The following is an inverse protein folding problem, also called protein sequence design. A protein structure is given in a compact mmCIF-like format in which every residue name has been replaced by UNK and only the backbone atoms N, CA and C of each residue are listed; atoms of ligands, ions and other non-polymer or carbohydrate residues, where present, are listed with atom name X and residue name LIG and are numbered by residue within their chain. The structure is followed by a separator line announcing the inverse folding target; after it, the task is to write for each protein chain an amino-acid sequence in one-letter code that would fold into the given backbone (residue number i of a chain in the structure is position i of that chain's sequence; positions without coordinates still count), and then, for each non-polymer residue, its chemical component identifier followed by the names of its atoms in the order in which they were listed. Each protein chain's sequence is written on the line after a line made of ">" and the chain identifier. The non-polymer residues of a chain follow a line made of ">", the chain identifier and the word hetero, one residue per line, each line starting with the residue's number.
data_IF_275854588633
#
_entry.id   IF_275854588633
#
_cell.length_a   1.000
_cell.length_b   1.000
_cell.length_c   1.000
_cell.angle_alpha   90.00
_cell.angle_beta   90.00
_cell.angle_gamma   90.00
#
_symmetry.space_group_name_H-M   'P 1'
#
loop_
_entity.id
_entity.type
_entity.pdbx_description
1 polymer ?
#
# COMPACT_ATOMS: atom_id res chain seq x y z
N UNK A 1 5.50 10.01 32.17
CA UNK A 1 4.77 9.44 32.98
C UNK A 1 4.81 8.04 32.75
N UNK A 2 5.26 6.86 33.67
CA UNK A 2 4.79 5.44 33.20
C UNK A 2 3.50 5.18 33.38
N UNK A 3 3.07 4.25 32.31
CA UNK A 3 1.44 3.89 32.44
C UNK A 3 0.48 4.71 31.69
N UNK A 4 0.58 6.14 31.59
CA UNK A 4 0.00 6.73 30.87
C UNK A 4 -0.12 6.36 29.18
N UNK A 5 -1.19 6.71 28.85
CA UNK A 5 -1.99 6.24 27.50
C UNK A 5 -1.59 7.89 26.64
N UNK A 6 -0.92 7.71 26.11
CA UNK A 6 -0.58 9.10 24.88
C UNK A 6 -1.46 9.53 23.91
N UNK A 7 -1.47 8.07 23.25
CA UNK A 7 -2.94 8.18 21.85
C UNK A 7 -3.66 6.83 22.03
N UNK A 8 -4.61 7.10 22.09
CA UNK A 8 -5.58 5.79 21.72
C UNK A 8 -6.83 5.94 20.73
N UNK A 9 -7.13 4.88 20.04
CA UNK A 9 -8.23 5.45 18.94
C UNK A 9 -8.16 5.54 17.97
N UNK A 10 -6.62 5.45 17.30
CA UNK A 10 -6.00 6.09 16.44
C UNK A 10 -7.21 5.53 14.69
N UNK A 11 -7.67 6.05 14.18
CA UNK A 11 -8.68 5.18 12.96
C UNK A 11 -7.24 5.27 11.80
N UNK A 12 -6.47 6.59 11.92
CA UNK A 12 -5.86 6.55 10.42
C UNK A 12 -4.69 5.33 10.29
N UNK A 13 -5.31 4.64 9.31
CA UNK A 13 -3.90 3.38 8.64
C UNK A 13 -3.53 3.93 7.47
N UNK A 14 -3.49 5.33 6.61
CA UNK A 14 -3.38 5.66 5.19
C UNK A 14 -1.81 5.39 4.83
N UNK A 15 -0.76 5.27 5.76
CA UNK A 15 0.08 5.16 5.49
C UNK A 15 0.93 6.87 5.31
N UNK A 16 0.13 8.18 4.77
CA UNK A 16 0.73 8.93 4.82
C UNK A 16 1.11 9.79 6.27
N UNK A 17 2.82 10.71 6.07
CA UNK A 17 3.34 10.69 6.91
C UNK A 17 2.27 12.30 7.91
N UNK A 18 1.69 12.97 6.80
CA UNK A 18 1.70 14.47 7.44
C UNK A 18 -0.06 14.43 7.84
N UNK A 19 -0.06 12.89 8.15
CA UNK A 19 -1.64 13.08 8.87
C UNK A 19 -1.85 11.94 10.18
N UNK A 20 -0.77 11.72 10.58
CA UNK A 20 -0.35 11.43 12.05
C UNK A 20 0.09 11.95 12.94
N UNK A 21 -0.84 11.95 14.23
CA UNK A 21 -0.64 12.65 15.35
C UNK A 21 0.86 12.10 15.82
N UNK A 22 1.42 13.92 16.24
CA UNK A 22 2.79 13.59 16.71
C UNK A 22 2.79 13.47 18.59
N UNK A 23 3.30 11.99 18.95
CA UNK A 23 3.34 11.62 20.16
C UNK A 23 4.10 12.63 21.32
N UNK A 24 3.82 12.74 22.39
CA UNK A 24 4.96 13.14 23.30
C UNK A 24 6.36 12.61 22.85
N UNK A 25 7.43 13.29 22.76
CA UNK A 25 8.53 12.64 23.17
C UNK A 25 8.86 12.76 21.34
N UNK A 26 8.32 13.47 20.16
CA UNK A 26 8.62 13.33 18.83
C UNK A 26 8.67 11.67 17.91
N UNK A 27 7.92 11.17 18.59
CA UNK A 27 7.37 9.74 18.05
C UNK A 27 6.22 9.66 17.22
N UNK A 28 6.68 9.08 15.45
CA UNK A 28 5.52 8.87 15.03
C UNK A 28 5.09 7.80 14.73
N UNK A 29 3.56 7.43 15.05
CA UNK A 29 2.95 5.71 14.92
C UNK A 29 2.38 5.65 13.64
N UNK A 30 2.91 4.70 13.05
CA UNK A 30 2.06 4.38 11.81
C UNK A 30 1.98 2.86 11.60
N UNK A 31 0.75 2.88 11.24
CA UNK A 31 0.13 1.28 10.96
C UNK A 31 -0.18 1.70 9.78
N UNK A 32 0.59 0.67 8.97
CA UNK A 32 0.11 0.54 7.33
C UNK A 32 0.04 -1.32 7.40
N UNK A 33 -1.55 -1.60 6.37
CA UNK A 33 -1.52 -2.70 5.84
C UNK A 33 -1.32 -2.96 4.55
N UNK A 34 -1.17 -4.15 4.17
CA UNK A 34 -0.68 -4.58 2.41
C UNK A 34 -2.03 -4.00 2.32
N UNK A 35 -1.58 -3.76 0.43
CA UNK A 35 -2.46 -3.23 -0.35
C UNK A 35 -3.57 -4.45 -0.72
N UNK A 36 -5.24 -4.35 -0.59
CA UNK A 36 -6.07 -5.14 -1.06
C UNK A 36 -5.39 -5.51 -2.17
N UNK A 37 -6.67 -6.95 -2.06
CA UNK A 37 -6.31 -7.94 -3.31
C UNK A 37 -5.87 -9.39 -3.60
N UNK A 38 -4.56 -9.57 -4.47
CA UNK A 38 -3.84 -10.52 -4.36
C UNK A 38 -2.34 -10.21 -3.73
N UNK A 39 -1.87 -11.05 -3.41
CA UNK A 39 -0.01 -10.73 -2.99
C UNK A 39 0.74 -10.32 -4.24
N UNK A 40 1.48 -9.43 -4.15
CA UNK A 40 2.49 -9.42 -5.21
C UNK A 40 3.51 -10.33 -5.73
N UNK A 41 3.61 -10.12 -6.91
CA UNK A 41 4.83 -11.32 -6.95
C UNK A 41 4.89 -12.86 -6.98
N UNK A 42 5.98 -13.76 -6.34
CA UNK A 42 5.71 -15.48 -5.85
C UNK A 42 4.63 -15.52 -5.09
N UNK A 43 4.30 -14.64 -3.91
CA UNK A 43 3.64 -14.45 -2.83
C UNK A 43 2.01 -14.76 -2.81
N UNK A 44 1.51 -14.45 -4.23
CA UNK A 44 0.69 -14.32 -4.23
C UNK A 44 -0.17 -15.55 -5.31
N UNK A 45 0.25 -16.08 -5.75
CA UNK A 45 0.25 -17.19 -6.30
C UNK A 45 1.36 -18.49 -6.33
N UNK A 46 1.24 -20.10 -7.09
CA UNK A 46 2.14 -20.94 -6.88
C UNK A 46 1.39 -21.96 -7.26
N UNK A 47 2.34 -22.59 -8.40
CA UNK A 47 1.88 -24.31 -9.04
C UNK A 47 2.59 -25.12 -7.34
N UNK A 48 1.08 -25.70 -7.25
CA UNK A 48 1.43 -26.58 -6.07
C UNK A 48 1.84 -28.13 -6.14
N UNK A 49 1.28 -28.25 -7.55
CA UNK A 49 1.76 -29.50 -8.12
C UNK A 49 1.65 -29.47 -10.30
N UNK A 50 2.53 -30.11 -10.64
CA UNK A 50 2.14 -30.21 -11.89
C UNK A 50 3.29 -29.39 -12.91
N UNK A 51 2.36 -29.20 -13.81
CA UNK A 51 3.67 -27.90 -14.94
C UNK A 51 2.88 -26.81 -15.21
N UNK A 52 3.55 -25.93 -15.40
CA UNK A 52 2.75 -24.39 -15.14
C UNK A 52 2.55 -24.38 -16.82
N UNK A 53 1.29 -24.45 -17.25
CA UNK A 53 0.38 -24.07 -18.65
C UNK A 53 0.29 -22.98 -18.83
N UNK A 54 -0.49 -22.15 -17.53
CA UNK A 54 -1.05 -20.34 -17.65
C UNK A 54 -0.26 -19.20 -17.80
N UNK A 55 0.01 -18.59 -18.23
CA UNK A 55 0.90 -17.27 -18.01
C UNK A 55 -0.25 -16.02 -18.25
N UNK A 56 0.43 -15.22 -17.34
CA UNK A 56 0.09 -13.80 -18.05
C UNK A 56 0.06 -13.08 -19.06
N UNK A 57 0.54 -13.27 -20.23
CA UNK A 57 1.16 -12.65 -21.39
C UNK A 57 0.10 -12.67 -22.10
N UNK A 58 -0.46 -11.66 -23.15
CA UNK A 58 -1.68 -12.35 -23.58
C UNK A 58 -2.99 -11.39 -23.15
N UNK A 59 -3.02 -11.32 -21.73
CA UNK A 59 -3.88 -11.18 -20.61
C UNK A 59 -3.68 -9.94 -19.58
N UNK A 60 -2.62 -9.80 -19.46
CA UNK A 60 -2.16 -9.26 -18.25
C UNK A 60 -2.03 -7.43 -17.85
N UNK A 61 -2.20 -6.74 -19.26
CA UNK A 61 -1.94 -5.71 -18.84
C UNK A 61 -3.25 -4.82 -19.56
N UNK A 62 -4.52 -5.23 -19.72
CA UNK A 62 -5.95 -4.84 -19.93
C UNK A 62 -6.31 -3.86 -18.87
N UNK A 63 -6.38 -4.31 -17.62
CA UNK A 63 -6.94 -4.13 -16.23
C UNK A 63 -6.27 -3.03 -15.50
N UNK A 64 -4.99 -3.91 -14.88
CA UNK A 64 -4.21 -3.33 -14.11
C UNK A 64 -4.73 -4.00 -12.87
N UNK A 65 -5.05 -5.26 -12.99
CA UNK A 65 -5.30 -6.35 -12.08
C UNK A 65 -3.65 -6.36 -11.17
N UNK A 66 -3.65 -7.45 -10.02
CA UNK A 66 -2.49 -6.90 -9.11
C UNK A 66 -1.75 -8.40 -8.97
N UNK A 67 -2.74 -9.58 -9.17
CA UNK A 67 -2.14 -10.88 -8.77
C UNK A 67 -1.79 -11.49 -10.54
N UNK A 68 -0.58 -12.65 -10.21
CA UNK A 68 -0.22 -13.24 -11.54
C UNK A 68 0.10 -12.10 -12.90
N UNK A 69 0.86 -11.18 -12.22
CA UNK A 69 1.16 -10.31 -13.10
C UNK A 69 0.20 -9.52 -14.19
N UNK A 70 -0.83 -9.25 -13.48
CA UNK A 70 -1.91 -8.49 -12.99
C UNK A 70 -3.32 -9.09 -14.75
N UNK A 71 -3.26 -10.65 -14.53
CA UNK A 71 -3.97 -11.71 -15.16
C UNK A 71 -5.01 -12.23 -14.24
N UNK A 72 -5.02 -11.81 -12.70
CA UNK A 72 -5.94 -12.01 -12.24
C UNK A 72 -5.96 -10.99 -10.72
N UNK A 73 -7.27 -10.46 -10.64
CA UNK A 73 -7.44 -9.71 -9.39
C UNK A 73 -9.04 -9.86 -8.67
N UNK A 74 -8.50 -9.04 -7.77
CA UNK A 74 -10.23 -8.71 -7.04
C UNK A 74 -10.93 -7.76 -7.42
N UNK A 75 -11.24 -8.42 -8.80
CA UNK A 75 -11.99 -7.25 -9.54
C UNK A 75 -13.32 -8.31 -9.66
N UNK A 76 -14.38 -7.60 -11.00
CA UNK A 76 -15.37 -8.42 -11.68
C UNK A 76 -15.82 -7.94 -12.44
N UNK A 77 -16.82 -8.29 -13.87
CA UNK A 77 -17.14 -7.76 -14.87
C UNK A 77 -17.96 -6.35 -13.85
N UNK A 78 -18.97 -6.38 -13.68
CA UNK A 78 -19.64 -5.29 -12.63
C UNK A 78 -18.76 -4.29 -12.44
N UNK A 79 -17.79 -4.47 -11.61
CA UNK A 79 -16.83 -3.05 -11.15
C UNK A 79 -16.15 -2.77 -12.49
N UNK A 80 -15.51 -3.09 -13.26
CA UNK A 80 -15.29 -2.66 -14.51
C UNK A 80 -16.11 -2.18 -16.14
N UNK A 81 -17.41 -2.42 -16.41
CA UNK A 81 -18.09 -2.37 -16.86
C UNK A 81 -19.35 -2.13 -16.97
N UNK A 82 -19.87 -1.95 -15.49
CA UNK A 82 -21.45 -1.57 -14.63
C UNK A 82 -21.20 -0.62 -13.69
N UNK A 83 -21.56 -1.13 -12.49
CA UNK A 83 -21.56 -0.07 -11.43
C UNK A 83 -20.67 0.23 -10.87
N UNK A 84 -19.98 -0.27 -10.88
CA UNK A 84 -18.18 -0.44 -9.66
C UNK A 84 -18.54 -1.38 -9.20
N UNK A 85 -19.88 -2.27 -8.51
CA UNK A 85 -19.80 -3.09 -7.38
C UNK A 85 -18.91 -4.08 -7.26
N UNK A 86 -17.95 -4.28 -6.15
CA UNK A 86 -17.31 -5.40 -5.89
C UNK A 86 -17.98 -5.99 -4.59
N UNK A 87 -18.43 -7.52 -4.83
CA UNK A 87 -19.38 -8.27 -3.48
C UNK A 87 -18.71 -8.32 -2.43
N UNK A 88 -17.88 -8.99 -2.59
CA UNK A 88 -16.40 -9.42 -1.96
C UNK A 88 -15.51 -8.48 -1.46
N UNK A 89 -15.65 -7.89 -0.34
CA UNK A 89 -14.68 -6.85 0.19
C UNK A 89 -13.37 -7.78 0.32
N UNK A 90 -12.23 -6.66 -0.02
CA UNK A 90 -10.83 -6.84 -0.13
C UNK A 90 -10.17 -7.82 1.28
N UNK A 91 -10.83 -7.81 2.79
CA UNK A 91 -10.73 -8.26 3.84
C UNK A 91 -11.28 -9.80 3.66
N UNK A 92 -12.56 -10.21 2.96
CA UNK A 92 -13.25 -11.43 2.98
C UNK A 92 -12.51 -12.34 2.01
N UNK A 93 -11.82 -11.79 0.82
CA UNK A 93 -10.87 -12.79 -0.32
C UNK A 93 -10.58 -14.01 0.27
N UNK A 94 -10.78 -15.20 -0.14
CA UNK A 94 -10.35 -16.06 0.43
C UNK A 94 -8.89 -16.99 -0.62
N UNK A 95 -8.01 -17.60 0.24
CA UNK A 95 -6.99 -18.20 -0.62
C UNK A 95 -8.39 -19.39 -1.36
N UNK A 96 -7.00 -19.67 -1.98
CA UNK A 96 -7.87 -20.87 -3.27
C UNK A 96 -6.83 -21.45 -3.55
N UNK A 97 -7.47 -22.90 -4.09
CA UNK A 97 -6.40 -23.79 -4.94
C UNK A 97 -7.44 -24.34 -6.11
N UNK A 98 -6.95 -23.86 -7.54
CA UNK A 98 -7.60 -24.68 -8.39
C UNK A 98 -6.86 -26.25 -8.85
N UNK A 99 -7.99 -26.37 -9.08
CA UNK A 99 -7.16 -28.15 -9.34
C UNK A 99 -8.18 -28.39 -11.21
N UNK A 100 -7.18 -28.68 -11.87
CA UNK A 100 -7.79 -29.03 -12.97
C UNK A 100 -7.87 -30.41 -13.55
N UNK A 101 -8.58 -30.74 -14.39
CA UNK A 101 -9.06 -31.91 -15.06
C UNK A 101 -8.13 -31.94 -16.16
N UNK A 102 -8.21 -33.34 -17.09
CA UNK A 102 -7.24 -33.88 -17.88
C UNK A 102 -7.76 -33.61 -19.06
N UNK A 103 -7.45 -32.62 -20.07
CA UNK A 103 -8.22 -31.90 -21.19
C UNK A 103 -6.75 -31.89 -22.62
N UNK A 104 -7.29 -32.49 -23.14
CA UNK A 104 -6.44 -32.54 -24.60
C UNK A 104 -6.00 -31.37 -24.88
N UNK A 105 -5.18 -31.26 -26.07
CA UNK A 105 -4.42 -30.14 -26.63
C UNK A 105 -5.90 -29.31 -27.41
N UNK A 106 -6.55 -29.64 -28.05
CA UNK A 106 -7.57 -29.36 -28.46
C UNK A 106 -8.93 -28.86 -27.73
N UNK A 107 -8.80 -28.59 -26.59
CA UNK A 107 -9.44 -28.80 -25.33
C UNK A 107 -10.66 -29.26 -24.90
N UNK A 108 -10.68 -30.76 -25.62
CA UNK A 108 -11.69 -31.94 -25.05
C UNK A 108 -11.43 -32.24 -23.74
N UNK A 109 -12.41 -32.90 -23.40
CA UNK A 109 -12.57 -33.77 -21.59
C UNK A 109 -13.51 -34.03 -21.88
N UNK A 110 -13.38 -35.00 -20.63
CA UNK A 110 -14.39 -35.94 -20.17
C UNK A 110 -15.57 -34.75 -19.31
N UNK A 111 -16.52 -34.45 -19.18
CA UNK A 111 -17.32 -34.11 -18.16
C UNK A 111 -17.61 -34.45 -16.81
N UNK A 112 -17.28 -36.00 -17.16
CA UNK A 112 -18.11 -36.58 -15.54
C UNK A 112 -16.52 -36.80 -14.71
N UNK A 113 -15.06 -36.29 -15.18
CA UNK A 113 -13.96 -35.79 -14.27
C UNK A 113 -14.40 -34.90 -13.07
N UNK A 114 -13.59 -35.55 -12.19
CA UNK A 114 -13.99 -35.02 -10.68
C UNK A 114 -13.92 -33.24 -10.38
N UNK A 115 -12.85 -33.07 -11.18
CA UNK A 115 -12.37 -31.54 -11.54
C UNK A 115 -13.11 -30.40 -12.29
N UNK A 116 -14.06 -31.04 -13.15
CA UNK A 116 -14.94 -30.62 -14.15
C UNK A 116 -16.13 -30.04 -13.19
N UNK A 117 -15.95 -28.78 -13.66
CA UNK A 117 -17.34 -27.98 -12.96
C UNK A 117 -18.24 -27.64 -14.06
N UNK A 118 -19.73 -28.21 -13.20
CA UNK A 118 -20.65 -27.09 -13.97
C UNK A 118 -20.72 -25.46 -13.15
N UNK A 119 -20.32 -24.71 -14.67
CA UNK A 119 -19.98 -22.94 -14.52
C UNK A 119 -21.20 -22.61 -15.51
N UNK A 120 -21.33 -21.14 -14.65
CA UNK A 120 -21.68 -20.19 -15.52
C UNK A 120 -21.22 -19.46 -16.93
N UNK A 121 -21.94 -19.56 -17.75
CA UNK A 121 -22.02 -19.18 -19.03
C UNK A 121 -22.27 -17.65 -19.47
N UNK A 122 -21.30 -16.83 -19.48
CA UNK A 122 -22.05 -15.46 -20.23
C UNK A 122 -21.38 -14.75 -21.66
N UNK A 123 -22.29 -14.41 -22.07
CA UNK A 123 -21.93 -13.92 -23.87
C UNK A 123 -21.55 -12.92 -23.87
N UNK A 124 -20.44 -11.71 -24.16
CA UNK A 124 -20.39 -10.10 -25.02
C UNK A 124 -21.21 -10.29 -26.74
N UNK A 125 -21.46 -9.49 -26.76
CA UNK A 125 -22.49 -9.29 -28.05
C UNK A 125 -23.07 -10.26 -28.55
N UNK A 126 -23.36 -10.75 -27.80
CA UNK A 126 -24.68 -12.07 -28.24
C UNK A 126 -25.97 -11.97 -28.95
N UNK A 127 -26.71 -11.14 -28.47
CA UNK A 127 -27.93 -10.21 -29.42
C UNK A 127 -26.90 -9.85 -30.68
N UNK A 128 -26.15 -9.47 -31.27
CA UNK A 128 -25.64 -9.65 -32.32
C UNK A 128 -25.78 -10.95 -33.20
N UNK A 129 -25.72 -10.95 -35.00
CA UNK A 129 -25.51 -12.06 -35.55
C UNK A 129 -24.43 -12.98 -35.11
N UNK A 130 -24.01 -14.18 -35.19
CA UNK A 130 -23.07 -15.04 -34.94
C UNK A 130 -21.56 -14.21 -35.89
N UNK A 131 -20.51 -14.10 -34.74
CA UNK A 131 -19.35 -13.21 -35.87
C UNK A 131 -18.54 -14.12 -36.66
N UNK A 132 -19.20 -15.97 -36.36
CA UNK A 132 -18.39 -16.81 -36.89
C UNK A 132 -19.48 -17.64 -37.36
N UNK A 133 -19.35 -18.52 -38.05
CA UNK A 133 -20.89 -19.29 -38.38
C UNK A 133 -20.75 -20.44 -37.38
N UNK A 134 -19.62 -21.00 -37.37
CA UNK A 134 -19.14 -22.27 -36.10
C UNK A 134 -20.04 -21.75 -34.57
N UNK A 135 -19.73 -19.99 -34.46
CA UNK A 135 -20.88 -19.40 -33.09
C UNK A 135 -21.58 -19.97 -32.79
N UNK A 136 -22.78 -20.05 -33.99
CA UNK A 136 -24.33 -19.67 -34.01
C UNK A 136 -24.83 -21.02 -32.82
N UNK A 137 -24.44 -22.46 -32.71
CA UNK A 137 -24.60 -23.21 -32.01
C UNK A 137 -24.39 -23.43 -30.54
N UNK A 138 -23.95 -22.21 -30.02
CA UNK A 138 -23.35 -21.42 -28.60
C UNK A 138 -24.14 -20.30 -28.37
N UNK A 139 -24.92 -19.51 -29.25
CA UNK A 139 -25.10 -18.66 -28.93
C UNK A 139 -26.50 -18.70 -28.66
N UNK A 140 -27.03 -18.81 -27.45
CA UNK A 140 -28.61 -19.27 -26.62
C UNK A 140 -29.66 -18.09 -26.46
N UNK A 141 -29.02 -17.31 -25.50
CA UNK A 141 -29.55 -15.88 -25.36
C UNK A 141 -29.10 -14.85 -25.88
N UNK A 142 -30.15 -13.98 -27.08
CA UNK A 142 -30.00 -12.81 -27.65
C UNK A 142 -30.43 -11.95 -27.64
N UNK A 143 -31.41 -12.17 -26.37
CA UNK A 143 -32.35 -11.12 -25.67
C UNK A 143 -31.69 -10.27 -24.67
N UNK A 144 -30.23 -9.93 -24.69
CA UNK A 144 -29.77 -8.93 -23.24
C UNK A 144 -28.70 -8.31 -24.11
N UNK A 145 -28.35 -7.54 -23.74
CA UNK A 145 -27.36 -5.52 -23.90
C UNK A 145 -26.15 -5.81 -24.12
N UNK A 146 -25.29 -6.78 -23.03
CA UNK A 146 -24.00 -6.72 -23.36
C UNK A 146 -23.15 -7.76 -23.07
N UNK A 147 -23.58 -8.44 -21.36
CA UNK A 147 -22.54 -9.55 -21.14
C UNK A 147 -23.90 -10.93 -20.58
N UNK A 148 -24.61 -11.06 -21.61
CA UNK A 148 -25.76 -11.73 -21.50
C UNK A 148 -25.54 -13.62 -20.42
N UNK A 149 -26.40 -13.96 -19.81
CA UNK A 149 -26.22 -15.43 -19.31
C UNK A 149 -26.82 -16.00 -20.35
N UNK A 150 -26.24 -17.36 -20.39
CA UNK A 150 -26.13 -18.20 -21.61
C UNK A 150 -27.11 -19.51 -20.82
N UNK A 151 -25.73 -20.53 -20.60
CA UNK A 151 -26.17 -21.67 -19.89
C UNK A 151 -25.49 -21.76 -18.55
N UNK A 152 -25.79 -22.98 -17.77
CA UNK A 152 -24.85 -23.30 -16.65
C UNK A 152 -24.87 -24.49 -16.84
N UNK A 153 -23.67 -25.66 -17.36
CA UNK A 153 -23.83 -26.74 -18.17
C UNK A 153 -21.69 -27.07 -17.79
N UNK A 154 -21.73 -27.98 -17.66
CA UNK A 154 -20.22 -29.11 -17.51
C UNK A 154 -19.39 -28.98 -18.71
N UNK A 155 -18.77 -27.28 -17.48
CA UNK A 155 -18.02 -26.66 -19.69
C UNK A 155 -17.02 -25.88 -18.67
N UNK A 156 -16.29 -26.36 -17.56
CA UNK A 156 -15.57 -25.68 -17.17
C UNK A 156 -14.06 -26.88 -16.47
N UNK A 157 -13.20 -27.20 -17.24
CA UNK A 157 -12.41 -28.43 -16.51
C UNK A 157 -11.46 -27.98 -15.87
N UNK A 158 -12.02 -26.93 -14.86
CA UNK A 158 -11.15 -27.18 -13.35
C UNK A 158 -12.26 -27.07 -12.57
N UNK A 159 -11.71 -27.06 -10.95
CA UNK A 159 -12.80 -26.86 -9.74
C UNK A 159 -11.64 -26.19 -9.23
N UNK A 160 -12.25 -25.19 -8.27
CA UNK A 160 -11.66 -24.13 -7.15
C UNK A 160 -12.30 -24.09 -6.11
N UNK A 161 -11.03 -24.26 -5.21
CA UNK A 161 -11.53 -24.37 -3.61
C UNK A 161 -10.84 -23.24 -2.66
N UNK A 162 -12.06 -22.63 -1.90
CA UNK A 162 -11.31 -21.91 -0.81
C UNK A 162 -10.61 -23.23 0.33
N UNK A 163 -9.71 -22.41 0.56
CA UNK A 163 -8.60 -23.11 1.15
C UNK A 163 -8.77 -22.72 3.12
N UNK A 164 -9.13 -21.28 2.89
CA UNK A 164 -9.27 -20.62 4.09
C UNK A 164 -10.31 -21.93 4.75
N UNK A 165 -11.37 -22.42 4.22
CA UNK A 165 -12.00 -22.89 5.09
C UNK A 165 -11.63 -24.47 5.55
N UNK A 166 -11.97 -25.12 6.69
CA UNK A 166 -12.02 -26.43 7.27
C UNK A 166 -12.61 -26.84 7.98
N UNK A 167 -13.36 -28.06 6.88
CA UNK A 167 -12.24 -29.01 5.33
C UNK A 167 -12.99 -27.88 4.08
N UNK A 168 -11.98 -27.97 2.93
CA UNK A 168 -11.74 -26.70 1.91
C UNK A 168 -13.10 -27.22 1.41
N UNK A 169 -13.69 -25.49 0.87
CA UNK A 169 -14.86 -25.60 0.36
C UNK A 169 -14.71 -25.47 -1.26
N UNK A 170 -15.92 -26.51 -1.89
CA UNK A 170 -15.46 -25.95 -3.65
C UNK A 170 -16.48 -25.05 -3.75
N UNK A 171 -16.29 -24.26 -4.85
CA UNK A 171 -16.79 -22.53 -5.44
C UNK A 171 -17.45 -23.19 -6.65
N UNK A 172 -17.91 -21.77 -6.54
CA UNK A 172 -19.00 -21.95 -7.81
C UNK A 172 -17.88 -20.91 -9.01
N UNK A 173 -18.01 -21.49 -10.03
CA UNK A 173 -17.30 -20.47 -11.27
C UNK A 173 -17.95 -20.31 -12.56
N UNK A 174 -17.88 -19.55 -13.22
CA UNK A 174 -18.14 -18.84 -14.28
C UNK A 174 -17.64 -18.60 -15.28
N UNK A 175 -18.02 -17.99 -16.70
CA UNK A 175 -16.57 -17.44 -17.41
C UNK A 175 -17.48 -16.71 -18.50
N UNK A 176 -16.79 -16.00 -19.29
CA UNK A 176 -16.92 -15.05 -20.34
C UNK A 176 -16.61 -15.74 -22.20
N UNK A 177 -17.65 -15.51 -22.54
CA UNK A 177 -16.92 -15.63 -24.34
C UNK A 177 -17.43 -14.52 -24.83
N UNK A 178 -16.57 -14.00 -26.20
CA UNK A 178 -16.83 -12.86 -26.78
C UNK A 178 -18.00 -13.52 -28.57
N UNK A 179 -18.68 -12.71 -28.87
CA UNK A 179 -18.84 -12.92 -30.01
C UNK A 179 -18.87 -12.34 -30.77
N UNK A 180 -17.34 -12.28 -31.32
CA UNK A 180 -16.63 -11.02 -32.00
C UNK A 180 -15.48 -12.21 -33.31
N UNK A 181 -14.64 -11.19 -34.29
CA UNK A 181 -13.83 -12.03 -35.19
C UNK A 181 -12.83 -12.53 -34.52
N UNK A 182 -12.68 -11.97 -33.36
CA UNK A 182 -11.18 -12.85 -32.64
C UNK A 182 -11.61 -13.62 -31.46
N UNK A 183 -13.34 -13.94 -31.36
CA UNK A 183 -13.87 -14.86 -30.48
C UNK A 183 -13.09 -15.89 -30.47
N UNK A 184 -13.40 -16.68 -29.81
CA UNK A 184 -13.36 -18.28 -29.92
C UNK A 184 -14.78 -19.71 -29.41
N UNK A 185 -15.87 -18.55 -29.14
CA UNK A 185 -17.77 -19.35 -28.40
C UNK A 185 -17.29 -20.38 -28.95
N UNK A 186 -17.34 -21.33 -27.85
CA UNK A 186 -17.46 -22.78 -28.32
C UNK A 186 -18.23 -23.23 -27.24
N UNK A 187 -18.48 -22.68 -25.99
CA UNK A 187 -19.26 -23.22 -24.77
C UNK A 187 -18.46 -23.90 -23.56
N UNK A 188 -17.31 -23.86 -23.80
CA UNK A 188 -15.98 -24.26 -23.00
C UNK A 188 -15.85 -23.25 -22.83
N UNK A 189 -14.97 -23.24 -20.90
CA UNK A 189 -13.79 -22.24 -20.66
C UNK A 189 -12.47 -22.96 -21.58
N UNK A 190 -12.00 -22.52 -22.49
CA UNK A 190 -10.40 -22.62 -23.39
C UNK A 190 -9.82 -21.39 -23.45
N UNK A 191 -9.19 -21.10 -22.46
CA UNK A 191 -8.26 -19.31 -22.49
C UNK A 191 -7.74 -19.52 -24.07
N UNK A 192 -7.59 -18.55 -24.78
CA UNK A 192 -6.11 -18.38 -25.62
C UNK A 192 -4.56 -18.53 -25.72
N UNK A 193 -4.26 -19.20 -26.51
CA UNK A 193 -2.78 -19.36 -26.42
C UNK A 193 -2.33 -18.05 -26.56
N UNK A 194 -1.28 -17.90 -25.40
CA UNK A 194 -0.51 -15.66 -25.48
C UNK A 194 0.00 -15.58 -26.51
N UNK A 195 0.66 -16.13 -27.76
CA UNK A 195 0.84 -15.80 -28.81
C UNK A 195 -0.09 -15.35 -30.18
N UNK A 196 -1.70 -15.84 -30.18
CA UNK A 196 -2.85 -16.13 -30.83
C UNK A 196 -3.35 -15.42 -30.70
N UNK A 197 -3.89 -14.64 -29.67
CA UNK A 197 -4.91 -13.29 -29.35
C UNK A 197 -4.52 -12.88 -27.93
N UNK A 198 -4.70 -11.84 -27.67
CA UNK A 198 -5.52 -10.94 -26.19
C UNK A 198 -6.21 -10.97 -26.04
N UNK A 199 -6.55 -11.59 -24.90
CA UNK A 199 -7.54 -12.05 -24.28
C UNK A 199 -8.43 -11.10 -23.20
N UNK A 200 -7.58 -9.30 -23.60
CA UNK A 200 -8.26 -8.40 -23.04
C UNK A 200 -9.45 -7.30 -23.84
N UNK A 201 -8.97 -7.48 -24.82
CA UNK A 201 -8.88 -7.11 -26.67
C UNK A 201 -10.51 -7.37 -26.72
N UNK A 202 -11.11 -5.98 -26.95
CA UNK A 202 -12.42 -6.18 -27.21
C UNK A 202 -13.42 -6.89 -28.62
N UNK A 203 -12.16 -6.94 -29.53
CA UNK A 203 -12.09 -7.83 -30.34
C UNK A 203 -11.69 -9.69 -30.37
N UNK A 204 -10.93 -9.54 -29.31
CA UNK A 204 -10.60 -10.91 -28.86
C UNK A 204 -11.58 -12.09 -28.52
N UNK A 205 -10.70 -12.86 -27.72
CA UNK A 205 -11.34 -14.52 -27.36
C UNK A 205 -12.32 -13.74 -25.89
N UNK A 206 -11.47 -13.02 -25.01
CA UNK A 206 -12.39 -12.84 -23.92
C UNK A 206 -12.90 -13.87 -23.24
N UNK A 207 -12.33 -14.93 -22.77
CA UNK A 207 -12.00 -16.06 -22.38
C UNK A 207 -11.99 -16.25 -20.88
N UNK A 208 -12.65 -15.21 -19.77
CA UNK A 208 -12.40 -14.70 -18.49
C UNK A 208 -13.33 -15.92 -17.51
N UNK A 209 -12.39 -16.63 -16.61
CA UNK A 209 -12.85 -16.91 -15.39
C UNK A 209 -12.95 -16.13 -14.33
N UNK A 210 -14.91 -16.62 -13.59
CA UNK A 210 -15.07 -15.95 -12.61
C UNK A 210 -14.99 -17.00 -11.19
N UNK A 211 -14.95 -16.37 -10.23
CA UNK A 211 -14.47 -17.80 -9.43
C UNK A 211 -15.09 -16.74 -7.94
N UNK A 212 -16.13 -17.29 -7.76
CA UNK A 212 -17.29 -16.51 -6.92
C UNK A 212 -17.16 -17.52 -5.29
N UNK A 213 -17.63 -16.26 -4.59
CA UNK A 213 -17.68 -17.09 -3.00
C UNK A 213 -19.08 -17.33 -2.73
N UNK A 214 -19.43 -18.20 -3.43
CA UNK A 214 -20.15 -18.96 -3.47
C UNK A 214 -20.11 -20.93 -3.69
N UNK A 215 -21.03 -21.40 -2.52
CA UNK A 215 -20.84 -23.00 -3.23
C UNK A 215 -21.13 -23.64 -4.68
N UNK A 216 -20.30 -24.19 -4.63
CA UNK A 216 -21.12 -24.87 -6.10
C UNK A 216 -21.67 -26.44 -5.98
N UNK A 217 -22.80 -26.17 -6.73
CA UNK A 217 -23.88 -26.51 -6.55
C UNK A 217 -24.05 -27.89 -7.82
N UNK A 218 -23.38 -28.69 -8.29
CA UNK A 218 -23.28 -29.41 -9.25
C UNK A 218 -24.32 -29.11 -10.20
N UNK A 219 -24.95 -30.01 -10.69
CA UNK A 219 -26.10 -29.61 -11.83
C UNK A 219 -27.30 -28.62 -12.15
N UNK A 220 -27.30 -27.99 -10.70
CA UNK A 220 -28.32 -27.30 -10.03
C UNK A 220 -27.83 -25.77 -9.55
N UNK A 221 -27.69 -25.00 -10.78
CA UNK A 221 -27.54 -23.28 -10.22
C UNK A 221 -28.59 -22.86 -10.07
N UNK A 222 -27.86 -21.50 -9.26
CA UNK A 222 -28.45 -20.51 -8.52
C UNK A 222 -29.33 -19.50 -9.55
N UNK A 223 -30.65 -19.82 -9.38
CA UNK A 223 -31.34 -18.89 -10.61
C UNK A 223 -31.03 -17.22 -10.51
N UNK A 224 -30.67 -16.82 -8.86
CA UNK A 224 -29.96 -15.48 -8.67
C UNK A 224 -28.70 -14.99 -9.53
N UNK A 225 -28.03 -16.08 -10.08
CA UNK A 225 -26.84 -15.98 -10.77
C UNK A 225 -27.18 -15.88 -12.37
N UNK A 226 -28.26 -16.66 -12.78
CA UNK A 226 -28.90 -16.87 -14.63
C UNK A 226 -28.90 -15.13 -14.49
N UNK A 227 -28.45 -14.29 -14.44
CA UNK A 227 -28.68 -12.72 -15.19
C UNK A 227 -27.44 -12.56 -15.65
N UNK A 228 -27.97 -10.95 -16.48
CA UNK A 228 -25.99 -10.43 -16.91
C UNK A 228 -24.89 -10.59 -15.72
N UNK A 229 -24.05 -10.42 -16.67
CA UNK A 229 -23.07 -10.87 -15.15
C UNK A 229 -22.11 -9.21 -14.49
N UNK A 230 -23.28 -8.00 -15.53
CA UNK A 230 -22.78 -6.74 -15.64
C UNK A 230 -23.43 -6.05 -14.34
N UNK A 231 -24.60 -6.76 -14.33
CA UNK A 231 -25.97 -5.92 -13.32
C UNK A 231 -26.23 -7.32 -12.17
N UNK A 232 -25.82 -8.38 -11.98
CA UNK A 232 -26.32 -9.61 -11.59
C UNK A 232 -25.80 -9.41 -10.26
N UNK A 233 -26.60 -10.03 -9.41
CA UNK A 233 -25.95 -10.21 -7.66
C UNK A 233 -24.58 -11.23 -7.63
N UNK A 234 -24.41 -11.85 -8.46
CA UNK A 234 -22.86 -12.70 -8.59
C UNK A 234 -21.37 -12.21 -7.41
N UNK A 235 -21.75 -12.86 -6.74
CA UNK A 235 -20.25 -12.42 -5.25
C UNK A 235 -18.67 -12.69 -5.94
N UNK A 236 -18.92 -12.58 -7.10
CA UNK A 236 -17.20 -12.82 -8.17
C UNK A 236 -15.91 -12.27 -6.98
N UNK A 237 -15.48 -13.29 -6.20
CA UNK A 237 -13.87 -12.65 -6.03
C UNK A 237 -12.49 -12.80 -6.66
N UNK A 238 -12.74 -13.62 -7.80
CA UNK A 238 -11.76 -13.18 -8.78
C UNK A 238 -12.07 -13.38 -9.43
N UNK A 239 -11.44 -12.52 -10.11
CA UNK A 239 -11.73 -12.23 -12.29
C UNK A 239 -10.18 -12.76 -12.63
N UNK A 240 -10.02 -13.57 -13.26
CA UNK A 240 -8.98 -13.71 -14.25
C UNK A 240 -8.84 -14.09 -15.71
N UNK A 241 -7.82 -13.03 -16.45
CA UNK A 241 -7.95 -13.22 -17.80
C UNK A 241 -6.57 -13.72 -18.74
N UNK A 242 -6.04 -14.60 -17.73
CA UNK A 242 -4.68 -15.12 -18.28
C UNK A 242 -4.78 -15.74 -19.47
N UNK A 243 -3.70 -16.45 -20.27
CA UNK A 243 -4.06 -17.04 -21.59
C UNK A 243 -3.13 -18.47 -21.29
N UNK A 244 -3.00 -19.41 -22.15
CA UNK A 244 -2.17 -20.66 -22.20
C UNK A 244 -0.89 -20.25 -22.98
N UNK A 245 0.12 -20.87 -21.96
CA UNK A 245 1.38 -20.84 -22.63
C UNK A 245 1.85 -21.67 -23.52
N UNK A 246 1.90 -22.68 -23.75
CA UNK A 246 2.36 -24.15 -24.83
C UNK A 246 1.07 -25.09 -25.15
N UNK A 247 0.69 -25.35 -25.91
CA UNK A 247 0.36 -26.59 -25.91
C UNK A 247 -0.21 -27.51 -25.28
N UNK A 248 0.48 -27.63 -24.36
CA UNK A 248 0.35 -29.15 -23.17
C UNK A 248 -1.09 -29.40 -22.67
N UNK A 249 -1.73 -29.93 -23.17
CA UNK A 249 -2.66 -30.70 -21.99
C UNK A 249 -3.05 -30.63 -20.31
N UNK A 250 -4.27 -30.01 -20.20
CA UNK A 250 -4.22 -29.65 -18.84
C UNK A 250 -4.20 -31.15 -17.92
N UNK A 251 -3.53 -31.28 -16.96
CA UNK A 251 -3.50 -32.51 -16.07
C UNK A 251 -4.52 -32.52 -15.00
N UNK A 252 -4.86 -33.57 -14.51
CA UNK A 252 -5.69 -33.32 -13.02
C UNK A 252 -4.86 -33.18 -12.14
N UNK A 253 -3.10 -33.94 -12.40
CA UNK A 253 -2.30 -33.94 -11.31
C UNK A 253 -1.53 -31.86 -11.24
N UNK A 254 -2.39 -31.01 -12.19
CA UNK A 254 -2.11 -29.40 -12.15
C UNK A 254 -2.79 -29.27 -11.09
N UNK A 255 -1.70 -28.12 -9.98
CA UNK A 255 -2.96 -27.48 -9.11
C UNK A 255 -1.92 -26.17 -9.01
N UNK A 256 -2.99 -25.13 -8.73
CA UNK A 256 -2.53 -23.81 -8.73
C UNK A 256 -3.32 -23.23 -7.39
N UNK A 257 -2.43 -22.35 -6.60
CA UNK A 257 -2.72 -21.74 -5.82
C UNK A 257 -3.01 -20.36 -6.07
N UNK A 258 -3.72 -19.67 -5.34
CA UNK A 258 -3.85 -18.02 -5.28
C UNK A 258 -4.29 -17.59 -3.79
N UNK A 259 -3.35 -16.36 -3.53
CA UNK A 259 -3.77 -16.10 -2.10
C UNK A 259 -3.63 -14.17 -1.90
N UNK A 260 -4.13 -14.48 -1.21
CA UNK A 260 -4.71 -12.96 -1.19
C UNK A 260 -4.07 -12.15 -0.08
N UNK A 261 -4.20 -10.67 -0.08
CA UNK A 261 -3.41 -9.97 0.91
C UNK A 261 -4.52 -9.95 2.05
N UNK A 262 -3.99 -9.93 3.05
CA UNK A 262 -5.05 -9.75 4.28
C UNK A 262 -4.59 -8.50 4.84
N UNK A 263 -5.51 -7.10 4.36
CA UNK A 263 -5.42 -6.22 4.79
C UNK A 263 -5.86 -5.71 6.34
N UNK A 264 -5.59 -4.21 6.23
CA UNK A 264 -5.88 -4.30 8.15
C UNK A 264 -7.75 -3.65 7.96
N UNK A 265 -8.45 -4.20 9.07
CA UNK A 265 -9.69 -4.07 8.68
C UNK A 265 -9.85 -3.22 10.93
N UNK A 266 -11.03 -2.13 10.81
CA UNK A 266 -11.45 -1.90 11.68
C UNK A 266 -11.56 -3.17 13.38
N UNK A 267 -11.10 -4.00 13.10
CA UNK A 267 -11.11 -4.63 13.97
C UNK A 267 -9.75 -4.88 14.53
N UNK A 268 -8.63 -4.86 13.45
CA UNK A 268 -7.19 -4.52 14.01
C UNK A 268 -6.62 -3.83 15.08
N UNK A 269 -6.76 -4.51 16.52
CA UNK A 269 -5.85 -3.35 17.05
C UNK A 269 -4.27 -3.39 17.66
N UNK A 270 -4.01 -2.33 17.38
CA UNK A 270 -1.97 -2.40 17.57
C UNK A 270 -1.84 -1.77 18.63
N UNK A 271 -1.28 -1.97 19.22
CA UNK A 271 -0.26 -1.26 21.15
C UNK A 271 0.73 -1.50 20.71
N UNK A 272 1.07 -0.39 21.47
CA UNK A 272 2.94 0.25 21.40
C UNK A 272 2.95 0.99 22.76
N UNK A 273 3.92 0.26 23.43
CA UNK A 273 4.43 0.94 24.57
C UNK A 273 5.78 1.09 24.36
N UNK A 274 5.84 2.61 24.51
CA UNK A 274 7.28 3.01 24.55
C UNK A 274 7.79 3.19 25.68
N UNK A 275 9.20 2.70 26.13
CA UNK A 275 9.73 3.32 27.47
C UNK A 275 10.29 4.88 28.11
N UNK A 276 9.54 4.61 29.08
CA UNK A 276 9.68 6.15 29.48
C UNK A 276 10.98 6.89 29.35
N UNK A 277 10.62 8.40 28.89
CA UNK A 277 12.05 9.35 28.71
C UNK A 277 13.22 8.65 29.50
N UNK A 278 14.48 8.37 29.30
CA UNK A 278 15.38 7.79 30.67
C UNK A 278 15.59 9.39 30.25
N UNK A 279 15.79 9.95 32.05
CA UNK A 279 16.35 11.27 32.29
C UNK A 279 17.50 10.67 33.16
N UNK A 280 18.50 10.59 32.69
CA UNK A 280 20.05 10.46 33.60
C UNK A 280 21.07 11.01 33.19
N UNK A 281 21.83 11.17 34.39
CA UNK A 281 23.35 11.96 34.03
C UNK A 281 24.28 11.51 32.64
N UNK A 282 24.21 10.73 32.10
CA UNK A 282 25.23 9.87 31.94
C UNK A 282 24.42 10.88 30.34
N UNK A 283 22.62 10.85 29.79
CA UNK A 283 22.26 11.01 28.65
C UNK A 283 22.56 12.60 28.96
N UNK A 284 21.84 13.36 29.64
CA UNK A 284 22.19 14.79 30.67
C UNK A 284 24.29 15.47 30.39
N UNK A 285 24.90 14.29 29.92
CA UNK A 285 26.50 14.51 29.65
C UNK A 285 26.48 14.29 28.37
N UNK A 286 26.00 13.66 27.91
CA UNK A 286 26.20 13.34 26.26
C UNK A 286 25.62 14.42 25.58
N UNK A 287 24.12 14.82 25.79
CA UNK A 287 23.78 16.57 25.27
C UNK A 287 24.09 17.57 25.73
N UNK A 288 24.93 17.67 26.88
CA UNK A 288 26.31 18.77 26.61
C UNK A 288 27.14 18.75 26.49
N UNK A 289 27.80 17.62 25.57
CA UNK A 289 28.86 17.65 24.82
C UNK A 289 28.35 18.25 23.11
N UNK A 290 27.28 18.37 23.21
CA UNK A 290 26.85 18.56 21.70
C UNK A 290 26.05 20.69 21.83
N UNK A 291 26.64 20.90 22.66
CA UNK A 291 26.23 22.52 23.23
C UNK A 291 26.32 23.67 22.04
N UNK A 292 26.20 23.81 21.27
CA UNK A 292 25.48 24.46 19.99
C UNK A 292 25.14 26.17 20.34
N UNK A 293 25.61 26.58 19.08
CA UNK A 293 24.92 27.97 18.73
C UNK A 293 24.43 28.11 17.79
N UNK A 294 23.46 29.32 17.17
CA UNK A 294 22.90 29.66 16.09
C UNK A 294 22.32 30.88 16.25
N UNK A 295 22.14 31.82 15.06
CA UNK A 295 23.26 31.31 14.12
C UNK A 295 24.83 31.58 14.42
N UNK A 296 25.29 30.71 14.35
CA UNK A 296 26.96 31.05 13.71
C UNK A 296 27.67 30.48 12.47
N UNK A 297 28.23 31.94 11.59
CA UNK A 297 28.16 32.98 12.41
C UNK A 297 26.86 33.77 12.32
N UNK A 298 26.52 34.83 13.56
CA UNK A 298 25.98 35.85 13.38
C UNK A 298 26.43 36.37 12.46
N UNK A 299 25.49 37.07 10.85
CA UNK A 299 25.77 37.65 10.02
C UNK A 299 24.77 38.87 9.95
N UNK A 300 24.74 40.20 10.28
CA UNK A 300 24.13 41.44 10.17
C UNK A 300 22.60 41.05 10.95
N UNK A 301 22.17 39.94 10.84
CA UNK A 301 20.63 39.61 11.00
C UNK A 301 20.47 38.18 11.64
N UNK A 302 19.39 38.10 12.31
CA UNK A 302 18.98 36.84 12.46
C UNK A 302 17.65 36.96 11.97
N UNK A 303 16.88 35.91 11.39
CA UNK A 303 15.69 35.80 10.44
C UNK A 303 14.39 35.63 11.84
N UNK A 304 14.77 35.43 12.86
CA UNK A 304 13.96 35.97 13.97
C UNK A 304 13.59 37.14 15.00
N UNK A 305 14.40 37.95 14.50
CA UNK A 305 14.22 39.20 15.19
C UNK A 305 13.66 39.73 14.67
N UNK A 306 12.97 40.77 15.30
CA UNK A 306 11.49 41.32 15.51
C UNK A 306 12.05 42.68 15.15
N UNK A 307 13.41 43.40 15.71
CA UNK A 307 13.57 44.85 14.88
C UNK A 307 15.07 44.87 15.09
N UNK A 308 15.70 45.84 13.97
CA UNK A 308 17.33 45.58 14.41
C UNK A 308 17.93 45.98 15.67
N UNK A 309 17.65 46.92 16.54
CA UNK A 309 18.40 46.66 18.23
C UNK A 309 17.75 45.59 18.61
N UNK A 310 17.42 44.14 18.69
CA UNK A 310 17.08 43.17 19.20
C UNK A 310 17.83 41.57 18.40
N UNK A 311 18.50 42.30 18.64
CA UNK A 311 19.90 41.35 17.83
C UNK A 311 20.13 39.99 18.90
N UNK A 312 20.21 38.86 18.33
CA UNK A 312 20.73 37.51 19.68
C UNK A 312 20.91 36.27 18.49
N UNK A 313 22.23 36.06 19.76
CA UNK A 313 22.32 34.31 18.95
C UNK A 313 21.98 33.42 20.38
N UNK A 314 21.28 32.03 19.65
CA UNK A 314 21.00 30.94 20.56
C UNK A 314 21.44 30.05 20.82
N UNK A 315 21.78 29.68 22.38
CA UNK A 315 21.74 28.42 22.88
C UNK A 315 21.32 27.03 22.33
N UNK A 316 21.92 25.90 22.21
CA UNK A 316 20.96 24.98 22.43
C UNK A 316 21.70 23.66 23.10
N UNK A 317 21.09 22.57 23.67
CA UNK A 317 21.58 21.97 24.82
C UNK A 317 21.70 21.49 26.20
N UNK A 318 21.63 22.83 26.33
CA UNK A 318 21.33 23.21 27.58
C UNK A 318 20.52 22.71 28.71
N UNK A 319 21.14 21.72 29.86
CA UNK A 319 20.50 21.75 31.10
C UNK A 319 19.82 22.35 31.47
N UNK A 320 18.60 22.11 32.59
CA UNK A 320 17.87 23.45 33.51
C UNK A 320 19.09 24.53 34.22
N UNK A 321 20.04 24.27 34.61
CA UNK A 321 21.30 24.76 35.37
C UNK A 321 22.25 25.30 34.29
N UNK A 322 22.65 26.75 34.13
CA UNK A 322 23.70 26.68 33.39
C UNK A 322 24.15 28.18 33.86
N UNK A 323 25.53 27.84 33.81
CA UNK A 323 26.34 29.68 33.52
C UNK A 323 27.43 29.45 32.59
N UNK A 324 26.51 30.78 31.89
CA UNK A 324 27.34 31.01 29.95
C UNK A 324 28.48 32.25 30.35
N UNK A 325 29.84 32.09 30.36
CA UNK A 325 30.92 33.60 30.20
C UNK A 325 31.25 33.28 29.03
N UNK A 326 31.22 34.36 28.26
CA UNK A 326 31.32 35.19 26.81
C UNK A 326 32.76 36.02 27.17
N UNK A 327 33.73 35.52 26.14
CA UNK A 327 35.28 35.93 26.20
C UNK A 327 35.22 36.59 24.77
N UNK A 328 36.10 37.78 24.91
CA UNK A 328 36.35 37.87 23.11
C UNK A 328 37.86 36.94 23.46
N UNK A 329 38.60 37.57 21.86
CA UNK A 329 39.95 36.86 21.58
C UNK A 329 40.99 37.01 22.23
N UNK A 330 41.06 38.61 23.35
CA UNK A 330 42.08 38.97 24.46
C UNK A 330 41.58 38.03 25.59
N UNK A 331 40.45 37.31 25.81
CA UNK A 331 40.81 36.61 27.10
C UNK A 331 39.55 37.72 28.33
N UNK A 332 39.16 38.68 27.67
CA UNK A 332 38.55 39.54 28.15
C UNK A 332 36.64 39.10 28.28
N UNK A 333 36.28 39.25 29.54
CA UNK A 333 35.19 38.90 30.00
C UNK A 333 34.18 39.88 29.23
N UNK A 334 33.27 39.22 28.42
CA UNK A 334 32.28 39.99 27.91
C UNK A 334 30.76 40.19 28.28
N UNK A 335 30.61 39.18 28.78
CA UNK A 335 28.85 38.87 29.37
C UNK A 335 29.18 37.52 30.47
N UNK A 336 28.33 37.40 31.08
CA UNK A 336 27.89 36.48 32.15
C UNK A 336 26.23 36.20 31.81
N UNK A 337 25.90 34.87 31.61
CA UNK A 337 24.26 34.50 31.63
C UNK A 337 24.11 33.24 32.59
N UNK A 338 23.24 33.37 32.85
CA UNK A 338 22.98 32.93 34.20
C UNK A 338 21.73 31.89 33.93
N UNK A 339 21.20 30.80 33.55
CA UNK A 339 20.28 29.96 33.32
C UNK A 339 19.48 29.29 33.95
N UNK A 340 18.53 29.14 34.81
CA UNK A 340 17.94 28.89 35.17
C UNK A 340 16.20 28.04 34.69
N UNK A 341 16.10 27.86 33.86
CA UNK A 341 14.65 27.56 33.43
C UNK A 341 14.39 25.96 32.53
N UNK A 342 13.68 25.49 32.35
CA UNK A 342 13.06 23.74 31.35
C UNK A 342 13.24 23.95 29.99
N UNK A 343 13.73 25.26 29.71
CA UNK A 343 14.17 24.67 28.34
C UNK A 343 15.60 24.11 27.79
N UNK A 344 15.76 24.43 26.64
CA UNK A 344 17.04 23.67 26.59
C UNK A 344 17.48 24.97 25.51
N UNK A 345 17.02 25.99 25.56
CA UNK A 345 17.92 27.41 24.88
C UNK A 345 17.78 28.63 25.76
N UNK A 346 18.89 29.08 25.54
CA UNK A 346 19.05 30.65 25.65
C UNK A 346 19.87 31.52 25.12
N UNK A 347 18.76 32.49 25.32
CA UNK A 347 19.73 33.61 23.93
C UNK A 347 20.84 34.80 24.82
N UNK A 348 21.74 34.68 24.11
CA UNK A 348 22.63 36.05 24.12
C UNK A 348 22.14 37.46 23.34
N UNK A 349 21.58 37.84 23.89
CA UNK A 349 21.29 39.81 23.05
C UNK A 349 22.14 40.48 22.08
N UNK A 350 23.32 39.63 22.36
CA UNK A 350 24.57 39.90 22.01
C UNK A 350 25.30 41.44 21.95
N UNK A 351 24.49 42.24 23.63
CA UNK A 351 25.48 42.90 24.37
C UNK A 351 26.53 42.24 25.31
N UNK A 352 27.65 43.29 25.76
CA UNK A 352 28.48 43.31 26.76
C UNK A 352 27.88 43.59 28.21
N UNK A 353 28.12 43.71 29.11
CA UNK A 353 27.75 43.54 30.61
C UNK A 353 27.12 44.98 30.96
N UNK A 354 27.83 46.51 29.90
CA UNK A 354 27.76 47.38 30.20
C UNK A 354 26.12 47.66 29.35
N UNK A 355 25.48 46.77 28.94
CA UNK A 355 24.76 46.78 28.38
C UNK A 355 24.67 47.48 26.40
N UNK A 356 26.07 47.70 25.89
CA UNK A 356 26.20 47.93 24.79
C UNK A 356 26.53 46.58 23.77
N UNK A 357 26.41 47.03 22.75
CA UNK A 357 26.75 46.19 21.71
C UNK A 357 27.81 45.48 21.55
N UNK A 358 28.48 44.44 20.80
CA UNK A 358 29.20 43.70 20.87
C UNK A 358 30.14 44.08 19.66
N UNK A 359 31.08 44.71 19.43
CA UNK A 359 32.03 44.63 17.93
C UNK A 359 31.71 43.35 17.19
N UNK A 360 31.99 43.20 15.61
CA UNK A 360 32.60 42.27 15.05
C UNK A 360 33.68 41.74 15.15
N UNK A 361 33.70 39.87 15.39
CA UNK A 361 34.86 39.55 15.58
C UNK A 361 34.66 38.28 16.52
N UNK A 362 35.22 37.02 16.72
CA UNK A 362 35.52 36.06 17.42
C UNK A 362 35.32 36.00 18.55
N UNK A 363 34.27 35.09 19.28
CA UNK A 363 33.71 35.22 21.02
C UNK A 363 34.02 33.67 21.41
N UNK A 364 34.41 33.64 22.41
CA UNK A 364 34.30 32.17 23.15
C UNK A 364 33.02 32.06 24.47
N UNK A 365 32.47 31.38 24.10
CA UNK A 365 31.67 31.53 25.23
C UNK A 365 32.13 29.33 26.01
N UNK A 366 32.14 30.06 27.20
CA UNK A 366 32.64 28.83 28.23
C UNK A 366 31.27 28.69 29.38
N UNK A 367 30.89 27.50 29.30
CA UNK A 367 29.98 26.57 29.68
C UNK A 367 30.24 26.13 30.98
N UNK A 368 29.42 26.49 32.13
CA UNK A 368 30.08 25.69 33.62
C UNK A 368 28.58 25.28 33.85
N UNK A 369 28.51 23.72 34.04
CA UNK A 369 26.95 22.62 34.02
C UNK A 369 27.35 22.13 35.06
N UNK A 370 26.69 22.69 36.11
CA UNK A 370 26.89 22.21 37.52
C UNK A 370 25.89 20.90 37.75
N UNK A 371 24.94 21.04 37.34
CA UNK A 371 24.38 19.62 37.28
C UNK A 371 25.01 18.23 36.65
N UNK A 372 25.56 18.20 35.76
CA UNK A 372 26.49 17.22 34.55
C UNK A 372 27.84 17.49 35.15
N UNK A 373 28.20 17.96 35.93
CA UNK A 373 29.79 18.09 36.06
C UNK A 373 30.25 18.10 34.63
N UNK A 374 30.04 18.68 34.32
CA UNK A 374 30.62 19.05 32.62
C UNK A 374 31.69 20.78 32.59
N UNK A 375 32.08 20.95 31.69
CA UNK A 375 32.09 22.27 30.73
C UNK A 375 32.16 22.51 29.74
N UNK A 376 31.91 23.10 28.62
CA UNK A 376 32.10 23.10 27.58
C UNK A 376 32.76 24.61 26.49
N UNK A 377 33.19 24.81 25.61
CA UNK A 377 33.28 25.77 25.09
C UNK A 377 32.96 26.08 23.44
N UNK A 378 32.35 26.82 23.43
CA UNK A 378 31.59 27.14 22.05
C UNK A 378 32.15 28.23 21.32
N UNK A 379 32.96 28.61 20.24
CA UNK A 379 33.73 29.42 19.57
C UNK A 379 32.48 30.14 18.67
N UNK A 380 32.36 31.37 18.22
CA UNK A 380 31.01 31.95 18.12
C UNK A 380 31.42 33.26 17.31
N UNK A 381 30.99 33.89 15.67
CA UNK A 381 31.49 34.18 14.75
C UNK A 381 30.43 35.18 14.97
N UNK A 382 30.90 37.23 15.02
CA UNK A 382 29.40 37.86 14.68
C UNK A 382 30.24 38.97 14.07
N UNK A 383 29.55 39.66 12.99
CA UNK A 383 29.64 40.12 12.11
C UNK A 383 28.33 40.97 12.54
N UNK A 384 28.46 42.16 13.19
CA UNK A 384 28.12 43.69 13.27
C UNK A 384 27.21 44.02 11.83
N UNK A 385 25.92 44.70 11.41
CA UNK A 385 26.35 45.67 10.47
C UNK A 385 26.61 47.04 10.71
N UNK A 386 27.11 47.80 9.56
CA UNK A 386 27.93 49.18 9.63
C UNK A 386 26.90 50.07 10.14
N UNK A 387 27.36 50.34 11.43
CA UNK A 387 26.86 51.30 12.27
C UNK A 387 26.51 52.79 11.39
N UNK A 388 25.47 53.01 10.85
CA UNK A 388 25.63 54.98 10.69
C UNK A 388 24.86 55.52 11.69
N UNK A 389 25.57 56.40 11.62
CA UNK A 389 24.98 57.21 12.70
C UNK A 389 24.05 58.39 11.91
N UNK A 390 22.47 58.49 11.70
CA UNK A 390 21.95 59.08 11.31
C UNK A 390 22.17 60.60 12.51
N UNK A 391 22.96 61.62 11.73
CA UNK A 391 23.52 62.59 12.28
C UNK A 391 22.08 63.41 11.24
N UNK A 392 21.25 64.02 12.44
CA UNK A 392 20.13 65.06 12.27
C UNK A 392 21.18 65.96 12.33
#
# INVERSE_FOLDING_TARGET
>A
TKGTTILADQTNQSGVEDQYSMVEGGVFLVVQGPPPGVKAGSDGWAWLSGSRFLTWAGGANGFGMEGFEGAIGYASPRNFFGDGTLFIPADELKGIEIRFANVDADGNFDTTQPNVSYGYRWGRSFAAAPAKPEFAPYIINTAGTGYDYQDYTASVPLAVYDIDADPPRRLAVGYLENNQAGGLVDGKYWPPFYNNADNTASTGPREWLFIMDADYTGANPDPNYEVEVIDGPQPIMYYATWARRNENPWTDADVMGIYPTRPNTPDDVFQYTLPAPEAGAELAKASAENIGVFPNPYYAFNSLETNRLARFVTFNNLPKQATIRIFNLAGQLVRTITKSNDSQFQQWDLLNHSGLPVASGMYIAHFTLPEVGVEQIVKIAIVQEAEVLDTF
#
